data_IF_025733130286
#
_entry.id   IF_025733130286
#
_cell.length_a   1.000
_cell.length_b   1.000
_cell.length_c   1.000
_cell.angle_alpha   90.00
_cell.angle_beta   90.00
_cell.angle_gamma   90.00
#
_symmetry.space_group_name_H-M   'P 1'
#
loop_
_entity.id
_entity.type
_entity.pdbx_description
1 polymer ?
#
# COMPACT_ATOMS: atom_id res chain seq x y z
N UNK A 1 9.61 -25.67 8.90
CA UNK A 1 8.77 -25.75 8.61
C UNK A 1 8.20 -24.78 7.89
N UNK A 2 6.76 -25.42 7.32
CA UNK A 2 5.92 -25.06 5.97
C UNK A 2 5.45 -23.39 7.17
N UNK A 3 4.97 -22.51 6.38
CA UNK A 3 4.50 -21.52 6.87
C UNK A 3 2.90 -21.84 6.32
N UNK A 4 1.96 -22.28 7.35
CA UNK A 4 0.27 -22.78 7.70
C UNK A 4 -0.11 -21.79 7.85
N UNK A 5 -1.70 -21.72 8.05
CA UNK A 5 -2.68 -20.88 8.71
C UNK A 5 -2.30 -20.63 10.27
N UNK A 6 -1.78 -21.01 10.82
CA UNK A 6 -1.17 -21.13 12.09
C UNK A 6 0.17 -20.28 12.67
N UNK A 7 0.77 -20.48 11.39
CA UNK A 7 1.92 -19.42 11.60
C UNK A 7 2.07 -17.88 10.82
N UNK A 8 1.55 -17.39 12.31
CA UNK A 8 2.43 -15.20 11.77
C UNK A 8 3.24 -15.04 11.76
N UNK A 9 4.09 -14.84 10.33
CA UNK A 9 5.04 -14.62 9.96
C UNK A 9 5.28 -13.64 8.97
N UNK A 10 5.51 -12.37 9.48
CA UNK A 10 6.42 -11.02 8.31
C UNK A 10 7.94 -10.77 8.44
N UNK A 11 8.18 -11.07 7.33
CA UNK A 11 9.52 -10.45 6.79
C UNK A 11 9.72 -9.33 6.90
N UNK A 12 11.05 -8.13 7.45
CA UNK A 12 10.77 -6.56 7.47
C UNK A 12 10.62 -6.06 6.31
N UNK A 13 10.86 -6.63 4.77
CA UNK A 13 10.05 -6.26 3.86
C UNK A 13 8.34 -5.93 3.69
N UNK A 14 8.04 -7.17 4.06
CA UNK A 14 6.25 -7.44 4.11
C UNK A 14 6.01 -6.35 5.28
N UNK A 15 6.56 -6.16 6.37
CA UNK A 15 6.13 -5.29 7.44
C UNK A 15 5.88 -3.78 6.97
N UNK A 16 6.90 -3.27 5.83
CA UNK A 16 7.10 -1.99 5.25
C UNK A 16 6.25 -1.74 4.41
N UNK A 17 5.12 -2.60 3.82
CA UNK A 17 3.69 -2.35 3.25
C UNK A 17 2.93 -2.76 4.40
N UNK A 18 2.86 -3.64 5.18
CA UNK A 18 1.44 -4.16 6.06
C UNK A 18 1.48 -2.69 6.78
N UNK A 19 2.59 -2.49 7.68
CA UNK A 19 2.56 -1.64 8.53
C UNK A 19 1.72 0.09 7.91
N UNK A 20 1.62 0.47 7.05
CA UNK A 20 0.72 1.50 5.77
C UNK A 20 -0.40 0.81 5.29
N UNK A 21 -0.50 -0.29 5.78
CA UNK A 21 -2.30 -0.73 5.07
C UNK A 21 -1.92 -1.25 3.55
N UNK A 22 -0.69 -1.40 2.83
CA UNK A 22 -0.43 -1.58 1.79
C UNK A 22 -0.39 -2.94 1.32
N UNK A 23 -1.35 -3.81 0.96
CA UNK A 23 -0.96 -5.61 1.04
C UNK A 23 -1.34 -5.53 -0.58
N UNK A 24 -2.32 -5.32 -1.07
CA UNK A 24 -2.56 -5.18 -2.84
C UNK A 24 -3.23 -3.84 -3.22
N UNK A 25 -3.50 -3.71 -4.64
CA UNK A 25 -4.66 -3.30 -5.10
C UNK A 25 -6.23 -3.66 -5.11
N UNK A 26 -7.02 -3.25 -5.09
CA UNK A 26 -6.92 -1.43 -5.20
C UNK A 26 -6.47 -0.75 -3.71
N UNK A 27 -5.93 0.17 -4.20
CA UNK A 27 -5.36 1.02 -2.74
C UNK A 27 -6.65 2.11 -2.41
N UNK A 28 -6.92 1.81 -1.02
CA UNK A 28 -8.04 2.32 -0.47
C UNK A 28 -7.49 2.28 1.12
N UNK A 29 -8.20 3.74 1.50
CA UNK A 29 -7.22 4.56 3.01
C UNK A 29 -8.63 5.14 3.99
N UNK A 30 -8.81 5.20 4.78
CA UNK A 30 -9.42 6.28 5.63
C UNK A 30 -8.79 6.22 6.94
N UNK A 31 -8.42 7.13 7.76
CA UNK A 31 -8.29 7.20 8.78
C UNK A 31 -8.92 7.35 9.70
N UNK A 32 -10.43 7.37 9.78
CA UNK A 32 -11.34 6.72 11.12
C UNK A 32 -12.14 6.02 10.86
N UNK A 33 -13.42 5.68 12.04
CA UNK A 33 -13.88 4.50 12.13
C UNK A 33 -14.86 3.95 10.85
N UNK A 34 -14.61 2.83 10.09
CA UNK A 34 -15.92 2.21 9.28
C UNK A 34 -16.92 2.47 9.69
N UNK A 35 -17.09 2.37 10.93
CA UNK A 35 -18.77 2.22 10.99
C UNK A 35 -19.37 3.87 11.11
N UNK A 36 -18.67 4.86 11.36
CA UNK A 36 -18.81 6.15 11.06
C UNK A 36 -19.68 6.11 9.17
N UNK A 37 -21.24 6.89 9.44
CA UNK A 37 -21.75 6.77 8.59
C UNK A 37 -22.10 8.42 8.22
N UNK A 38 -22.26 8.75 7.31
CA UNK A 38 -22.30 10.44 6.83
C UNK A 38 -23.89 10.55 6.52
N UNK A 39 -24.56 11.68 7.50
CA UNK A 39 -25.94 11.83 7.33
C UNK A 39 -26.14 12.32 6.39
N UNK A 40 -25.79 13.29 5.34
CA UNK A 40 -26.19 13.75 4.33
C UNK A 40 -24.25 13.91 3.56
N UNK A 41 -24.97 13.93 2.14
CA UNK A 41 -23.82 14.18 0.76
C UNK A 41 -24.26 15.30 0.01
N UNK A 42 -23.58 16.76 0.00
CA UNK A 42 -24.26 17.52 -1.08
C UNK A 42 -23.48 17.55 -1.98
N UNK A 43 -24.24 17.66 -2.61
CA UNK A 43 -23.48 17.88 -4.63
C UNK A 43 -23.45 19.18 -4.94
N UNK A 44 -21.97 19.36 -5.03
CA UNK A 44 -21.56 20.70 -5.12
C UNK A 44 -21.39 21.38 -6.81
N UNK A 45 -21.37 20.10 -7.59
CA UNK A 45 -21.13 20.15 -8.99
C UNK A 45 -19.74 19.85 -8.93
N UNK A 46 -19.21 20.57 -10.55
CA UNK A 46 -17.91 19.91 -11.25
C UNK A 46 -17.20 21.37 -11.30
N UNK A 47 -16.01 21.67 -10.78
CA UNK A 47 -14.89 22.26 -11.14
C UNK A 47 -13.88 21.31 -11.69
N UNK A 48 -12.67 22.66 -11.91
CA UNK A 48 -11.38 22.02 -12.55
C UNK A 48 -10.61 22.41 -10.96
N UNK A 49 -9.24 21.60 -10.80
CA UNK A 49 -8.68 21.66 -9.25
C UNK A 49 -7.50 21.66 -9.86
N UNK A 50 -6.82 22.80 -9.33
CA UNK A 50 -5.38 22.63 -9.80
C UNK A 50 -4.57 22.06 -8.20
N UNK A 51 -3.56 21.41 -8.09
CA UNK A 51 -2.71 20.92 -6.96
C UNK A 51 -1.06 20.94 -7.33
N UNK A 52 -0.72 22.26 -6.58
CA UNK A 52 0.79 23.05 -7.49
C UNK A 52 0.73 23.54 -8.68
N UNK A 53 1.17 22.76 -9.73
CA UNK A 53 1.69 22.53 -10.90
C UNK A 53 0.78 21.48 -11.81
N UNK A 54 -0.13 20.80 -11.22
CA UNK A 54 -1.07 19.87 -11.67
C UNK A 54 -1.93 19.97 -11.71
N UNK A 55 -2.98 19.96 -12.56
CA UNK A 55 -4.19 20.63 -13.62
C UNK A 55 -5.45 19.36 -13.35
N UNK A 56 -6.30 19.35 -12.95
CA UNK A 56 -7.56 18.38 -12.90
C UNK A 56 -8.70 18.78 -13.57
N UNK A 57 -8.79 18.51 -14.44
CA UNK A 57 -10.21 18.74 -15.40
C UNK A 57 -11.33 18.10 -14.99
N UNK A 58 -12.36 19.07 -14.79
CA UNK A 58 -13.95 18.03 -14.56
C UNK A 58 -13.92 17.43 -13.03
N UNK A 59 -13.73 17.58 -12.17
CA UNK A 59 -13.14 17.07 -10.94
C UNK A 59 -14.76 17.56 -10.24
N UNK A 60 -15.26 16.13 -9.96
CA UNK A 60 -16.89 15.96 -9.07
C UNK A 60 -16.53 16.64 -7.82
N UNK A 61 -17.31 17.73 -7.38
CA UNK A 61 -17.14 18.35 -5.78
C UNK A 61 -18.24 17.71 -5.15
N UNK A 62 -18.22 16.96 -4.23
CA UNK A 62 -19.24 16.76 -2.92
C UNK A 62 -18.91 16.76 -1.68
N UNK A 63 -19.81 17.27 -0.69
CA UNK A 63 -19.25 17.40 0.60
C UNK A 63 -19.95 15.96 1.50
N UNK A 64 -19.14 15.28 2.17
CA UNK A 64 -19.76 14.39 2.91
C UNK A 64 -20.20 14.48 4.79
N UNK A 65 -21.08 15.10 5.28
CA UNK A 65 -21.97 15.64 6.25
C UNK A 65 -21.71 14.37 7.06
N UNK A 66 -20.92 14.27 8.13
CA UNK A 66 -21.06 13.37 9.55
C UNK A 66 -21.26 14.17 10.88
N UNK A 67 -21.64 13.10 11.47
CA UNK A 67 -22.23 13.69 13.14
C UNK A 67 -21.29 14.82 13.77
N UNK A 68 -19.72 14.81 13.25
CA UNK A 68 -19.36 15.56 14.20
C UNK A 68 -17.56 16.24 13.07
N UNK A 69 -17.83 16.13 11.52
CA UNK A 69 -16.66 16.57 11.25
C UNK A 69 -18.07 16.60 9.31
N UNK A 70 -17.04 17.17 8.48
CA UNK A 70 -17.71 17.18 7.18
C UNK A 70 -16.54 16.83 6.25
N UNK A 71 -16.44 15.96 5.13
CA UNK A 71 -14.87 15.92 4.14
C UNK A 71 -15.68 16.23 2.83
N UNK A 72 -14.72 17.09 2.47
CA UNK A 72 -14.88 17.68 0.69
C UNK A 72 -14.28 16.40 0.14
N UNK A 73 -14.78 15.50 -0.79
CA UNK A 73 -14.75 14.94 -1.87
C UNK A 73 -13.99 15.42 -3.71
N UNK A 74 -12.63 15.49 -3.48
CA UNK A 74 -12.81 15.03 -5.17
C UNK A 74 -12.17 13.96 -5.71
N UNK A 75 -14.19 13.85 -6.55
CA UNK A 75 -13.92 12.49 -6.98
C UNK A 75 -13.29 12.93 -8.76
N UNK A 76 -12.65 12.07 -9.02
CA UNK A 76 -12.25 11.86 -11.05
C UNK A 76 -12.94 10.28 -11.00
N UNK A 77 -12.47 10.06 -12.72
CA UNK A 77 -12.94 8.36 -13.37
C UNK A 77 -11.63 7.72 -12.52
N UNK A 78 -10.25 8.11 -11.74
CA UNK A 78 -9.13 7.85 -12.13
C UNK A 78 -8.76 7.33 -10.37
N UNK A 79 -10.08 8.08 -9.61
CA UNK A 79 -9.90 8.49 -7.97
C UNK A 79 -10.91 8.74 -7.28
N UNK A 80 -10.55 8.91 -6.06
CA UNK A 80 -11.44 9.47 -5.23
C UNK A 80 -10.83 9.85 -3.78
N UNK A 81 -10.73 11.39 -3.72
CA UNK A 81 -10.05 12.13 -2.17
C UNK A 81 -10.83 12.95 -1.70
N UNK A 82 -10.68 12.73 -0.24
CA UNK A 82 -12.12 13.02 0.79
C UNK A 82 -11.10 13.69 1.92
N UNK A 83 -11.11 14.29 2.39
CA UNK A 83 -10.01 15.77 3.78
C UNK A 83 -11.45 16.40 4.27
N UNK A 84 -11.25 16.29 5.89
CA UNK A 84 -11.80 17.23 6.33
C UNK A 84 -11.76 18.79 6.12
N UNK A 85 -12.66 19.53 6.21
CA UNK A 85 -13.03 20.95 5.82
C UNK A 85 -14.08 21.34 6.57
N UNK A 86 -13.58 22.71 6.95
CA UNK A 86 -14.98 23.96 7.30
C UNK A 86 -15.46 24.48 5.96
N UNK A 87 -16.32 25.31 6.14
CA UNK A 87 -17.03 26.03 4.82
C UNK A 87 -17.29 27.04 5.66
N UNK A 88 -17.01 28.22 5.15
CA UNK A 88 -17.26 30.20 5.52
C UNK A 88 -17.24 30.44 4.52
N UNK A 89 -19.17 31.50 4.15
CA UNK A 89 -18.88 32.06 3.17
C UNK A 89 -18.78 31.67 1.13
N UNK A 90 -18.84 30.04 1.45
CA UNK A 90 -18.54 29.39 0.32
C UNK A 90 -17.00 29.13 0.04
N UNK A 91 -16.23 29.93 1.23
CA UNK A 91 -14.65 29.29 1.09
C UNK A 91 -14.33 27.99 1.98
N UNK A 92 -13.50 27.21 1.61
CA UNK A 92 -13.39 25.54 1.82
C UNK A 92 -12.29 26.17 2.94
N UNK A 93 -12.02 25.21 3.75
CA UNK A 93 -10.51 25.68 5.18
C UNK A 93 -10.60 24.08 5.37
N UNK A 94 -9.18 24.03 5.72
CA UNK A 94 -8.67 22.73 5.42
C UNK A 94 -8.48 22.40 7.41
N UNK A 95 -8.91 21.52 7.89
CA UNK A 95 -9.20 21.07 9.28
C UNK A 95 -8.60 19.78 9.51
N UNK A 96 -7.42 19.48 9.30
CA UNK A 96 -6.32 18.23 9.36
C UNK A 96 -6.60 17.32 11.02
N UNK A 97 -7.64 16.58 10.34
CA UNK A 97 -7.79 15.23 11.35
C UNK A 97 -8.28 13.87 10.22
N UNK A 98 -9.32 14.14 9.32
CA UNK A 98 -9.69 12.91 8.95
C UNK A 98 -9.56 13.08 6.97
N UNK A 99 -8.93 11.76 6.59
CA UNK A 99 -9.09 12.06 5.47
C UNK A 99 -9.50 10.17 4.69
N UNK A 100 -9.84 10.39 3.41
CA UNK A 100 -10.00 9.05 2.76
C UNK A 100 -9.93 9.19 1.14
N UNK A 101 -9.30 8.34 1.00
CA UNK A 101 -8.96 7.87 -0.26
C UNK A 101 -9.25 6.71 -1.64
N UNK A 102 -9.61 6.53 -2.53
CA UNK A 102 -8.96 5.35 -2.93
C UNK A 102 -8.46 5.65 -4.57
N UNK A 103 -7.61 4.70 -5.00
CA UNK A 103 -7.24 4.87 -6.32
C UNK A 103 -8.02 3.45 -7.51
N UNK A 104 -8.37 3.83 -8.52
CA UNK A 104 -9.00 2.55 -9.34
C UNK A 104 -7.54 1.45 -9.62
N UNK A 105 -8.53 0.40 -9.89
CA UNK A 105 -7.67 -0.99 -9.91
C UNK A 105 -7.37 -0.84 -11.85
N UNK A 106 -8.49 -0.32 -12.44
CA UNK A 106 -8.01 -0.59 -13.86
C UNK A 106 -7.44 0.72 -14.60
N UNK A 107 -6.42 1.52 -14.09
CA UNK A 107 -5.02 2.45 -14.39
C UNK A 107 -3.57 1.59 -15.49
N UNK A 108 -3.95 2.52 -16.58
CA UNK A 108 -2.40 1.87 -17.34
C UNK A 108 -1.33 2.74 -16.02
N UNK A 109 -0.06 2.19 -16.54
CA UNK A 109 1.21 2.25 -15.73
C UNK A 109 1.26 4.30 -15.81
N UNK A 110 1.05 4.94 -16.77
CA UNK A 110 1.76 5.78 -16.95
C UNK A 110 0.81 6.93 -16.23
N UNK A 111 -0.65 6.65 -16.05
CA UNK A 111 -2.04 7.49 -15.58
C UNK A 111 -1.70 6.74 -14.16
N UNK A 112 -1.41 5.81 -13.53
CA UNK A 112 -0.58 5.68 -12.23
C UNK A 112 0.20 6.32 -11.41
N UNK A 113 1.16 6.32 -12.38
CA UNK A 113 2.48 7.32 -11.85
C UNK A 113 1.92 8.74 -11.85
N UNK A 114 1.19 9.52 -12.70
CA UNK A 114 0.50 10.69 -12.53
C UNK A 114 -0.02 10.50 -11.31
N UNK A 115 -0.77 10.13 -11.11
CA UNK A 115 -2.04 9.77 -9.54
C UNK A 115 -0.93 9.76 -8.19
N UNK A 116 0.15 8.98 -8.38
CA UNK A 116 1.49 8.87 -7.24
C UNK A 116 1.70 10.59 -7.07
N UNK A 117 2.11 10.49 -8.24
CA UNK A 117 3.21 12.18 -7.94
C UNK A 117 2.00 12.96 -7.23
N UNK A 118 0.69 12.65 -8.36
CA UNK A 118 0.00 13.86 -7.58
C UNK A 118 -0.59 13.71 -5.91
N UNK A 119 -0.65 12.58 -5.44
CA UNK A 119 -0.95 12.39 -4.11
C UNK A 119 0.26 12.70 -3.00
N UNK A 120 1.40 12.27 -3.48
CA UNK A 120 2.44 13.09 -2.82
C UNK A 120 2.49 14.57 -2.76
N UNK A 121 2.06 15.08 -3.83
CA UNK A 121 2.70 16.81 -4.37
C UNK A 121 1.21 16.82 -2.76
N UNK A 122 0.33 16.80 -2.67
CA UNK A 122 -0.76 16.67 -2.73
C UNK A 122 -0.34 16.80 -0.80
N UNK A 123 0.11 15.56 -0.52
CA UNK A 123 0.40 15.34 0.95
C UNK A 123 1.54 15.70 1.69
N UNK A 124 2.74 16.72 0.38
CA UNK A 124 3.57 17.53 0.72
C UNK A 124 3.07 18.74 1.43
N UNK A 125 2.18 19.44 1.33
CA UNK A 125 1.47 20.84 1.08
C UNK A 125 1.52 21.42 0.26
N UNK A 126 1.44 20.59 -0.81
CA UNK A 126 1.05 21.36 -2.51
C UNK A 126 -0.15 21.74 -2.06
N UNK A 127 -0.25 23.61 -2.88
CA UNK A 127 -1.30 24.39 -2.97
C UNK A 127 -2.69 23.96 -3.44
N UNK A 128 -3.53 23.51 -2.81
CA UNK A 128 -5.31 22.99 -3.63
C UNK A 128 -5.99 23.98 -3.98
N UNK A 129 -6.19 25.00 -5.15
CA UNK A 129 -6.97 25.36 -5.30
C UNK A 129 -7.66 24.79 -6.55
N UNK A 130 -9.53 25.72 -6.22
CA UNK A 130 -11.04 25.33 -6.99
C UNK A 130 -11.75 26.46 -6.68
N UNK A 131 -12.77 26.40 -7.60
CA UNK A 131 -13.74 27.60 -7.83
C UNK A 131 -15.00 26.63 -6.85
N UNK A 132 -15.75 27.24 -6.20
CA UNK A 132 -17.35 26.89 -5.70
C UNK A 132 -17.98 28.42 -5.79
N UNK A 133 -19.10 27.90 -6.62
CA UNK A 133 -19.59 28.74 -7.06
C UNK A 133 -18.72 30.78 -7.67
N UNK A 134 -19.09 31.59 -6.77
CA UNK A 134 -18.04 32.66 -7.09
C UNK A 134 -16.59 32.80 -6.46
N UNK A 135 -16.80 32.10 -5.52
CA UNK A 135 -15.45 31.80 -4.35
C UNK A 135 -14.75 30.98 -4.87
N UNK A 136 -12.94 31.83 -5.07
CA UNK A 136 -11.96 30.72 -4.96
C UNK A 136 -11.45 30.01 -3.57
N UNK A 137 -11.24 28.77 -3.17
CA UNK A 137 -10.80 28.10 -1.94
C UNK A 137 -9.90 27.73 -2.69
N UNK A 138 -8.74 28.18 -1.64
CA UNK A 138 -6.96 28.06 -1.82
C UNK A 138 -6.85 27.16 0.00
N UNK A 139 -6.35 25.55 -0.42
CA UNK A 139 -6.21 25.34 0.83
C UNK A 139 -4.94 24.10 0.69
N UNK A 140 -4.18 23.65 1.67
CA UNK A 140 -3.17 23.27 2.04
C UNK A 140 -3.33 21.50 2.87
N UNK A 141 -2.63 20.12 2.53
CA UNK A 141 -2.44 18.85 3.75
C UNK A 141 -1.42 18.63 3.76
N UNK A 142 -0.85 18.66 4.75
CA UNK A 142 0.64 18.11 5.00
C UNK A 142 0.13 16.59 6.15
N UNK A 143 0.76 15.54 5.13
CA UNK A 143 0.68 14.03 6.25
C UNK A 143 2.04 13.25 5.38
N UNK A 144 3.24 13.72 6.31
CA UNK A 144 4.49 12.97 5.97
C UNK A 144 4.76 11.25 6.09
N UNK A 145 3.35 10.71 6.78
CA UNK A 145 3.34 9.43 6.41
C UNK A 145 2.54 8.80 5.12
N UNK A 146 1.50 9.63 4.85
CA UNK A 146 1.65 9.60 3.45
C UNK A 146 2.37 9.97 2.62
N UNK A 147 2.94 10.65 2.61
CA UNK A 147 4.17 11.04 1.15
C UNK A 147 4.90 10.00 1.31
N UNK A 148 5.19 9.09 2.29
CA UNK A 148 6.39 8.67 2.22
C UNK A 148 5.34 6.59 1.82
N UNK A 149 4.33 6.53 1.84
CA UNK A 149 3.49 5.73 1.32
C UNK A 149 3.36 5.79 -0.17
N UNK A 150 3.07 6.67 -0.82
CA UNK A 150 3.09 6.76 -2.27
C UNK A 150 4.48 7.70 -2.47
N UNK A 151 5.31 7.15 -2.27
CA UNK A 151 6.38 7.47 -2.84
C UNK A 151 7.04 5.89 -2.55
N UNK A 152 6.78 4.68 -1.49
CA UNK A 152 6.81 3.83 -1.79
C UNK A 152 6.37 3.00 -3.10
N UNK A 153 5.33 3.24 -3.34
CA UNK A 153 4.08 3.03 -4.27
C UNK A 153 4.80 3.07 -5.27
N UNK A 154 5.18 4.20 -5.50
CA UNK A 154 6.12 5.02 -6.68
C UNK A 154 7.38 4.41 -7.19
N UNK A 155 8.03 3.35 -6.29
CA UNK A 155 9.12 2.99 -6.30
C UNK A 155 8.83 1.56 -6.78
N UNK A 156 7.70 0.58 -6.19
CA UNK A 156 7.26 -0.47 -6.66
C UNK A 156 6.65 -0.51 -7.85
N UNK A 157 6.16 0.55 -8.34
CA UNK A 157 5.74 0.53 -9.75
C UNK A 157 6.81 0.97 -10.69
N UNK A 158 8.21 1.55 -10.56
CA UNK A 158 9.35 1.73 -11.14
C UNK A 158 9.91 0.63 -11.52
N UNK A 159 10.14 -0.59 -10.27
CA UNK A 159 10.48 -1.69 -10.07
C UNK A 159 9.82 -2.79 -11.29
N UNK A 160 8.49 -2.89 -11.05
CA UNK A 160 7.89 -3.20 -11.86
C UNK A 160 7.61 -3.29 -13.44
N UNK A 161 8.16 -1.74 -13.98
CA UNK A 161 8.32 -1.61 -15.42
C UNK A 161 9.80 -2.11 -15.95
N UNK A 162 10.27 -1.62 -14.85
CA UNK A 162 11.73 -2.00 -15.51
C UNK A 162 12.15 -3.14 -15.65
N UNK A 163 11.46 -4.35 -14.58
CA UNK A 163 12.28 -5.81 -14.61
C UNK A 163 11.11 -7.01 -15.10
N UNK A 164 9.50 -6.68 -14.60
CA UNK A 164 8.16 -7.60 -14.95
C UNK A 164 8.33 -7.07 -16.67
N UNK A 165 8.07 -6.08 -17.02
CA UNK A 165 7.92 -6.15 -18.31
C UNK A 165 7.66 -6.72 -19.45
N UNK A 166 9.35 -7.46 -19.71
CA UNK A 166 9.62 -8.30 -20.45
C UNK A 166 8.99 -10.16 -20.32
N UNK A 167 8.95 -9.87 -18.92
CA UNK A 167 7.92 -11.53 -18.64
C UNK A 167 6.06 -11.31 -18.79
N UNK A 168 6.15 -10.09 -19.08
CA UNK A 168 4.57 -9.97 -19.24
C UNK A 168 4.16 -10.08 -20.03
N UNK A 169 2.65 -10.56 -20.33
CA UNK A 169 2.31 -10.22 -21.97
C UNK A 169 1.37 -9.30 -21.83
N UNK A 170 0.36 -8.17 -22.98
CA UNK A 170 0.18 -6.98 -22.84
C UNK A 170 -1.06 -6.90 -22.17
N UNK A 171 -1.79 -8.22 -22.07
CA UNK A 171 -2.83 -7.71 -20.46
C UNK A 171 -2.69 -7.66 -19.30
N UNK A 172 -1.34 -8.28 -19.06
CA UNK A 172 -0.81 -8.20 -17.54
C UNK A 172 0.04 -6.92 -17.17
N UNK A 173 -0.14 -6.03 -18.03
CA UNK A 173 0.88 -4.99 -18.00
C UNK A 173 0.89 -3.83 -17.14
N UNK A 174 -0.58 -4.02 -16.39
CA UNK A 174 -0.95 -2.82 -15.44
C UNK A 174 -0.91 -3.44 -14.14
N UNK A 175 0.04 -2.25 -13.87
CA UNK A 175 0.22 -2.80 -11.98
C UNK A 175 -0.87 -2.75 -11.29
N UNK A 176 -1.53 -1.81 -11.44
CA UNK A 176 -2.87 -1.89 -10.90
C UNK A 176 -3.82 -3.17 -10.49
N UNK A 177 -2.89 -3.83 -12.15
CA UNK A 177 -4.36 -5.24 -12.39
C UNK A 177 -3.84 -6.26 -11.64
N UNK A 178 -2.75 -6.78 -10.76
CA UNK A 178 -2.20 -7.73 -10.32
C UNK A 178 -3.13 -7.79 -8.57
N UNK A 179 -3.04 -9.31 -8.58
CA UNK A 179 -3.47 -9.69 -7.68
C UNK A 179 -2.58 -9.88 -6.63
N UNK A 180 -1.48 -10.33 -7.11
CA UNK A 180 -0.06 -10.26 -5.79
C UNK A 180 -0.29 -8.78 -4.93
N UNK A 181 0.39 -9.38 -3.57
CA UNK A 181 0.72 -8.56 -2.56
C UNK A 181 1.68 -7.48 -3.34
N UNK A 182 2.18 -6.49 -2.66
CA UNK A 182 3.31 -5.74 -3.09
C UNK A 182 4.57 -6.41 -2.84
N UNK A 183 4.24 -6.90 -1.49
CA UNK A 183 5.59 -7.68 -1.13
C UNK A 183 6.03 -9.05 -1.83
N UNK A 184 5.18 -9.78 -2.74
CA UNK A 184 5.28 -11.01 -3.45
C UNK A 184 5.40 -10.33 -4.72
N UNK A 185 5.34 -9.20 -5.34
CA UNK A 185 5.92 -8.57 -6.25
C UNK A 185 7.51 -7.92 -5.90
N UNK A 186 7.70 -7.45 -5.15
CA UNK A 186 9.39 -6.94 -4.64
C UNK A 186 9.97 -8.39 -4.54
N UNK A 187 9.39 -9.80 -3.96
CA UNK A 187 10.31 -11.18 -4.07
C UNK A 187 10.66 -11.66 -5.05
N UNK A 188 9.58 -11.48 -6.19
CA UNK A 188 9.54 -11.84 -7.68
C UNK A 188 10.50 -10.81 -8.40
N UNK A 189 10.78 -9.23 -8.58
CA UNK A 189 11.41 -8.22 -8.47
C UNK A 189 13.46 -8.71 -7.93
N UNK A 190 13.72 -9.07 -6.84
CA UNK A 190 14.91 -9.47 -6.08
C UNK A 190 15.30 -10.76 -7.37
N UNK A 191 14.54 -11.91 -6.94
CA UNK A 191 14.71 -13.04 -8.01
C UNK A 191 14.86 -12.38 -9.06
N UNK A 192 14.25 -11.68 -9.89
CA UNK A 192 14.57 -11.65 -11.47
C UNK A 192 15.76 -10.68 -11.32
N UNK A 193 16.04 -9.62 -10.63
CA UNK A 193 17.49 -8.99 -10.35
C UNK A 193 18.73 -9.99 -9.70
N UNK A 194 18.62 -10.92 -9.84
CA UNK A 194 20.06 -12.09 -9.47
C UNK A 194 20.15 -11.72 -8.09
N UNK A 195 19.29 -10.96 -6.83
CA UNK A 195 19.21 -10.86 -5.30
C UNK A 195 18.60 -11.96 -4.87
N UNK A 196 19.23 -13.11 -5.12
CA UNK A 196 19.04 -14.67 -4.95
C UNK A 196 18.81 -14.43 -3.19
N UNK A 197 19.87 -14.01 -2.37
CA UNK A 197 20.33 -14.22 -1.26
C UNK A 197 19.92 -12.76 -0.42
N UNK A 198 19.82 -12.89 1.11
CA UNK A 198 19.44 -11.16 1.33
C UNK A 198 19.31 -11.52 2.81
N UNK A 199 19.69 -10.55 3.96
CA UNK A 199 19.91 -10.39 5.33
C UNK A 199 18.60 -9.83 5.74
N UNK A 200 17.53 -10.06 6.98
CA UNK A 200 16.44 -9.45 7.13
C UNK A 200 16.21 -9.99 8.10
N UNK A 201 14.92 -9.10 9.04
CA UNK A 201 14.89 -9.70 9.86
C UNK A 201 13.11 -9.76 10.43
N UNK A 202 12.74 -10.69 11.24
CA UNK A 202 11.04 -11.41 11.16
C UNK A 202 10.68 -11.12 12.47
N UNK A 203 9.23 -11.02 12.49
CA UNK A 203 8.31 -11.37 13.12
C UNK A 203 7.51 -12.43 13.26
N UNK A 204 7.77 -13.43 13.91
CA UNK A 204 6.58 -14.84 13.74
C UNK A 204 5.97 -15.22 15.67
N UNK A 205 4.82 -15.67 15.19
CA UNK A 205 4.20 -16.78 15.96
C UNK A 205 3.66 -17.78 15.48
N UNK A 206 4.07 -18.84 15.98
CA UNK A 206 4.11 -20.38 16.03
C UNK A 206 3.60 -21.26 16.59
N UNK A 207 3.01 -22.36 16.53
CA UNK A 207 3.08 -23.34 17.67
C UNK A 207 4.16 -23.94 18.10
N UNK A 208 4.64 -24.01 19.36
CA UNK A 208 5.78 -24.88 20.07
C UNK A 208 5.91 -26.20 19.50
N UNK A 209 5.08 -27.19 19.63
CA UNK A 209 5.35 -28.46 19.44
C UNK A 209 5.71 -29.12 19.94
N UNK A 210 6.91 -29.78 19.12
CA UNK A 210 8.13 -30.62 19.55
C UNK A 210 9.56 -29.65 19.72
N UNK A 211 9.11 -28.42 19.57
CA UNK A 211 10.08 -27.69 19.23
C UNK A 211 10.87 -27.23 20.52
N UNK A 212 12.08 -27.14 20.98
CA UNK A 212 13.39 -27.27 22.02
C UNK A 212 14.20 -26.17 21.85
N UNK A 213 14.55 -25.33 23.10
CA UNK A 213 15.58 -24.44 22.93
C UNK A 213 16.83 -25.41 22.54
N UNK A 214 17.74 -24.18 21.70
CA UNK A 214 18.93 -24.49 20.84
C UNK A 214 18.51 -24.97 19.25
N UNK A 215 17.07 -25.70 18.87
CA UNK A 215 16.61 -25.60 17.55
C UNK A 215 16.91 -24.49 16.73
N UNK A 216 17.32 -24.95 15.38
CA UNK A 216 17.45 -23.87 14.48
C UNK A 216 16.12 -23.81 13.94
N UNK A 217 15.42 -23.10 13.34
CA UNK A 217 14.50 -22.55 12.71
C UNK A 217 14.00 -22.44 11.21
N UNK A 218 13.68 -23.29 10.30
CA UNK A 218 13.46 -22.45 9.33
C UNK A 218 12.34 -22.28 8.36
N UNK A 219 11.55 -20.77 8.16
CA UNK A 219 10.82 -21.34 7.48
C UNK A 219 10.58 -20.95 6.06
N UNK A 220 9.46 -21.91 5.06
CA UNK A 220 9.61 -21.97 3.77
C UNK A 220 8.40 -21.36 3.54
N UNK A 221 7.82 -20.37 2.62
CA UNK A 221 7.12 -19.93 1.58
C UNK A 221 7.27 -20.26 -0.29
N UNK A 222 6.02 -20.45 -0.46
CA UNK A 222 6.16 -20.46 -2.18
C UNK A 222 5.44 -19.32 -2.27
N UNK A 223 5.62 -18.63 -3.16
CA UNK A 223 4.62 -17.40 -4.03
C UNK A 223 4.33 -17.83 -5.52
N UNK A 224 3.32 -18.06 -5.99
CA UNK A 224 2.90 -18.30 -7.21
C UNK A 224 2.69 -16.71 -8.10
N UNK A 225 2.82 -16.89 -9.00
CA UNK A 225 2.41 -15.84 -10.03
C UNK A 225 1.70 -15.75 -11.27
N UNK A 226 0.66 -15.32 -11.39
CA UNK A 226 -0.67 -15.35 -12.40
C UNK A 226 0.15 -15.09 -13.96
N UNK A 227 1.09 -14.92 -14.39
CA UNK A 227 1.87 -14.56 -15.20
C UNK A 227 2.36 -15.51 -16.18
N UNK A 228 1.64 -15.24 -17.83
CA UNK A 228 1.60 -16.65 -18.36
C UNK A 228 3.00 -17.26 -19.03
N UNK A 229 4.04 -16.18 -19.05
CA UNK A 229 5.48 -16.67 -19.16
C UNK A 229 6.21 -16.59 -18.14
N UNK A 230 6.10 -16.95 -16.74
CA UNK A 230 6.34 -17.71 -15.59
C UNK A 230 5.75 -18.87 -15.06
N UNK A 231 6.61 -19.98 -15.86
CA UNK A 231 6.64 -21.14 -15.71
C UNK A 231 6.95 -21.48 -14.15
N UNK A 232 7.37 -20.84 -13.54
CA UNK A 232 7.84 -21.38 -12.04
C UNK A 232 7.27 -20.85 -11.10
N UNK A 233 7.39 -21.22 -9.72
CA UNK A 233 6.68 -20.30 -8.59
C UNK A 233 7.94 -19.83 -7.83
N UNK A 234 8.15 -19.03 -6.77
CA UNK A 234 9.66 -18.95 -6.09
C UNK A 234 9.26 -19.50 -4.54
N UNK A 235 9.99 -20.40 -4.23
CA UNK A 235 10.33 -20.52 -2.74
C UNK A 235 11.05 -19.47 -2.25
N UNK A 236 10.52 -19.31 -1.40
CA UNK A 236 11.33 -18.29 -0.21
C UNK A 236 11.53 -19.24 1.45
N UNK A 237 12.93 -18.98 1.33
CA UNK A 237 13.24 -20.38 2.73
C UNK A 237 13.52 -19.13 3.53
N UNK A 238 13.77 -18.66 5.18
CA UNK A 238 14.04 -17.63 5.66
C UNK A 238 14.32 -18.38 6.87
N UNK A 239 16.28 -18.25 7.40
CA UNK A 239 16.59 -19.41 8.01
C UNK A 239 17.07 -18.36 9.45
N UNK A 240 16.67 -18.74 10.93
CA UNK A 240 17.23 -18.00 11.91
C UNK A 240 18.51 -17.98 11.78
N UNK A 241 19.49 -16.74 12.20
CA UNK A 241 20.91 -17.27 12.45
C UNK A 241 21.12 -17.34 13.28
N UNK A 242 20.43 -17.44 14.66
CA UNK A 242 20.56 -18.16 16.31
C UNK A 242 19.66 -18.93 16.08
N UNK A 243 19.83 -19.97 16.61
CA UNK A 243 19.25 -20.93 17.62
C UNK A 243 18.03 -20.48 18.18
N UNK A 244 17.22 -21.10 18.69
CA UNK A 244 16.42 -20.45 19.79
C UNK A 244 16.68 -20.46 20.87
N UNK A 245 16.47 -19.21 21.25
CA UNK A 245 16.67 -18.83 22.95
C UNK A 245 15.49 -19.66 23.89
N UNK A 246 15.93 -19.49 25.16
CA UNK A 246 14.60 -19.64 25.62
C UNK A 246 13.30 -19.86 25.51
N UNK A 247 12.72 -21.09 25.50
CA UNK A 247 11.37 -20.47 24.36
C UNK A 247 9.91 -20.98 25.96
N UNK A 248 10.28 -20.83 26.69
CA UNK A 248 9.40 -20.74 27.79
C UNK A 248 8.54 -22.18 27.77
N UNK A 249 7.90 -22.13 28.69
CA UNK A 249 7.06 -22.97 28.70
C UNK A 249 5.45 -22.72 27.99
N UNK A 250 5.40 -22.11 27.24
CA UNK A 250 3.91 -21.58 26.71
C UNK A 250 4.05 -22.42 25.32
N UNK A 251 2.50 -23.16 25.05
CA UNK A 251 2.50 -23.60 23.93
C UNK A 251 2.76 -23.33 22.60
N UNK A 252 3.03 -21.33 22.54
CA UNK A 252 3.32 -21.03 21.16
C UNK A 252 4.43 -20.53 21.54
N UNK A 253 5.44 -20.03 20.36
CA UNK A 253 6.73 -19.46 20.26
C UNK A 253 6.39 -18.19 19.66
N UNK A 254 6.96 -16.85 20.34
CA UNK A 254 6.69 -15.82 19.63
C UNK A 254 8.15 -15.27 19.42
N UNK A 255 8.53 -14.71 18.65
CA UNK A 255 9.85 -14.24 17.70
C UNK A 255 9.67 -12.97 17.47
N UNK A 256 10.05 -11.63 18.07
CA UNK A 256 10.12 -10.14 17.71
C UNK A 256 11.54 -9.55 17.30
N UNK A 257 11.74 -8.93 15.87
CA UNK A 257 12.25 -8.88 15.16
C UNK A 257 13.84 -9.47 15.31
N UNK A 258 13.97 -10.89 14.72
CA UNK A 258 14.77 -12.06 15.01
C UNK A 258 15.32 -11.63 13.84
N UNK A 259 17.08 -11.43 13.60
CA UNK A 259 17.84 -11.51 12.40
C UNK A 259 17.46 -13.10 11.69
N UNK A 260 17.60 -12.80 10.45
CA UNK A 260 17.09 -14.05 9.03
C UNK A 260 18.33 -13.90 8.29
N UNK A 261 18.74 -14.93 7.60
CA UNK A 261 19.18 -14.91 6.22
C UNK A 261 17.96 -15.91 5.37
N UNK A 262 17.85 -15.10 4.25
CA UNK A 262 16.57 -15.17 3.32
C UNK A 262 17.69 -15.65 1.69
N UNK A 263 16.88 -16.88 1.54
CA UNK A 263 17.13 -17.17 0.08
C UNK A 263 15.98 -17.63 -0.59
N UNK A 264 16.07 -17.45 -1.91
CA UNK A 264 15.15 -17.54 -3.20
C UNK A 264 15.51 -18.51 -4.17
N UNK A 265 14.86 -19.18 -4.30
CA UNK A 265 14.36 -20.47 -5.53
C UNK A 265 13.61 -20.37 -6.29
N UNK A 266 13.67 -20.34 -8.03
CA UNK A 266 12.83 -21.38 -8.53
C UNK A 266 12.15 -22.40 -8.62
N UNK A 267 11.00 -22.96 -7.81
CA UNK A 267 10.80 -24.14 -8.23
C UNK A 267 9.85 -24.52 -9.53
N UNK A 268 9.43 -25.61 -9.76
CA UNK A 268 8.60 -25.90 -11.20
C UNK A 268 7.22 -25.44 -10.31
N UNK A 269 6.45 -25.54 -11.22
CA UNK A 269 4.80 -25.74 -10.92
C UNK A 269 4.59 -27.18 -10.89
#
# INVERSE_FOLDING_TARGET
MPVTKEVKLEENLEIQFSSLQLKHFPISYRNFSPQEKFLEIIPLGTTDVQVGEQLLHNVTLRAFVYKDFRLLEFKTREFRFAFSVELFDNVFFTREAFLQYEISNDLNNPRLENIFALFQNLFSGANIVFQYNHAKSELSIKNDMEVFKFSLLSSALKKYQSQMSSILTKKEKNFSSLKNSFYELEILHYYLSGKTFYDAWINAKFPKGKIQTGDSVQFVRTFSYPFQRLSYAIQQTITLRQELGNIGAENTIQLNRKSVSVSLEAIQK
#
